data_IF_802975803797
#
_entry.id   IF_802975803797
#
_cell.length_a   1.000
_cell.length_b   1.000
_cell.length_c   1.000
_cell.angle_alpha   90.00
_cell.angle_beta   90.00
_cell.angle_gamma   90.00
#
_symmetry.space_group_name_H-M   'P 1'
#
loop_
_entity.id
_entity.type
_entity.pdbx_description
1 polymer ?
#
# COMPACT_ATOMS: atom_id res chain seq x y z
N UNK A 1 1.59 -6.86 38.86
CA UNK A 1 1.58 -7.77 37.73
C UNK A 1 0.50 -7.25 36.90
N UNK A 2 1.06 -6.58 35.51
CA UNK A 2 0.06 -6.67 34.53
C UNK A 2 0.49 -7.36 33.05
N UNK A 3 -0.51 -7.26 32.32
CA UNK A 3 -0.25 -7.93 31.34
C UNK A 3 0.30 -7.40 30.08
N UNK A 4 0.99 -7.47 29.26
CA UNK A 4 1.70 -7.08 28.28
C UNK A 4 1.38 -7.72 27.08
N UNK A 5 0.41 -6.46 25.82
CA UNK A 5 0.19 -6.95 24.49
C UNK A 5 1.22 -6.41 23.50
N UNK A 6 1.92 -7.34 22.86
CA UNK A 6 3.13 -6.34 21.26
C UNK A 6 1.69 -6.73 20.16
N UNK A 7 1.74 -5.35 19.80
CA UNK A 7 0.61 -5.46 18.30
C UNK A 7 2.01 -5.24 17.39
N UNK A 8 2.36 -6.03 16.77
CA UNK A 8 3.09 -5.78 15.36
C UNK A 8 2.43 -5.53 13.96
N UNK A 9 2.61 -4.28 13.71
CA UNK A 9 2.67 -3.44 12.49
C UNK A 9 3.20 -3.97 11.60
N UNK A 10 4.54 -3.76 11.49
CA UNK A 10 5.43 -4.03 10.34
C UNK A 10 6.28 -5.13 10.63
N UNK A 11 6.75 -5.97 9.70
CA UNK A 11 7.90 -6.95 9.73
C UNK A 11 9.32 -6.27 9.40
N UNK A 12 10.68 -5.20 10.27
CA UNK A 12 10.81 -3.98 9.78
C UNK A 12 12.16 -5.62 9.45
N UNK A 13 12.74 -6.15 10.55
CA UNK A 13 13.82 -6.88 10.28
C UNK A 13 14.08 -7.72 9.01
N UNK A 14 12.71 -8.43 8.65
CA UNK A 14 12.62 -9.02 7.67
C UNK A 14 12.68 -8.59 6.68
N UNK A 15 12.20 -6.71 6.24
CA UNK A 15 12.09 -5.78 5.16
C UNK A 15 13.34 -5.50 5.24
N UNK A 16 14.24 -5.54 6.64
CA UNK A 16 15.72 -4.90 6.14
C UNK A 16 16.80 -6.19 5.88
N UNK A 17 16.14 -7.25 6.09
CA UNK A 17 16.98 -8.43 5.17
C UNK A 17 16.37 -8.85 3.72
N UNK A 18 15.70 -8.36 2.78
CA UNK A 18 15.21 -8.42 2.01
C UNK A 18 15.54 -7.61 1.25
N UNK A 19 16.03 -6.35 1.64
CA UNK A 19 16.53 -4.87 0.97
C UNK A 19 18.09 -4.87 0.91
N UNK A 20 18.69 -6.49 1.87
CA UNK A 20 19.68 -6.49 2.37
C UNK A 20 20.85 -4.69 3.14
N UNK A 21 19.76 -4.24 4.43
CA UNK A 21 20.51 -3.33 4.64
C UNK A 21 21.50 -3.20 5.45
N UNK A 22 22.26 -4.54 5.83
CA UNK A 22 22.89 -4.90 7.56
C UNK A 22 24.07 -5.37 6.15
N UNK A 23 25.23 -5.28 6.57
CA UNK A 23 26.69 -5.86 5.71
C UNK A 23 27.07 -7.14 6.51
N UNK A 24 26.06 -7.69 7.63
CA UNK A 24 26.84 -9.00 7.93
C UNK A 24 25.28 -9.99 8.35
N UNK A 25 25.22 -11.07 8.03
CA UNK A 25 24.29 -12.02 8.01
C UNK A 25 24.05 -12.28 9.67
N UNK A 26 25.21 -12.25 10.33
CA UNK A 26 25.32 -12.69 11.69
C UNK A 26 24.04 -11.97 12.83
N UNK A 27 24.08 -10.27 12.38
CA UNK A 27 23.40 -9.27 12.29
C UNK A 27 21.89 -8.91 12.55
N UNK A 28 21.55 -10.28 11.26
CA UNK A 28 20.12 -10.37 11.51
C UNK A 28 19.54 -11.16 12.57
N UNK A 29 20.71 -12.90 12.11
CA UNK A 29 20.61 -13.54 13.45
C UNK A 29 20.46 -12.85 14.91
N UNK A 30 21.01 -12.01 15.48
CA UNK A 30 21.27 -11.29 16.65
C UNK A 30 19.78 -11.05 16.82
N UNK A 31 19.17 -9.78 15.76
CA UNK A 31 17.91 -9.56 15.72
C UNK A 31 16.41 -10.00 16.13
N UNK A 32 16.70 -10.92 14.95
CA UNK A 32 16.09 -12.40 15.01
C UNK A 32 16.07 -13.32 16.85
N UNK A 33 16.82 -13.32 17.10
CA UNK A 33 17.33 -13.60 18.60
C UNK A 33 16.46 -12.64 19.41
N UNK A 34 16.55 -11.42 19.51
CA UNK A 34 16.15 -10.70 20.33
C UNK A 34 14.19 -10.52 20.12
N UNK A 35 14.02 -10.53 18.99
CA UNK A 35 12.64 -10.51 18.49
C UNK A 35 12.04 -11.83 19.27
N UNK A 36 12.28 -12.59 18.98
CA UNK A 36 12.18 -14.09 19.34
C UNK A 36 11.84 -13.90 21.02
N UNK A 37 12.92 -13.45 21.73
CA UNK A 37 12.92 -13.19 23.24
C UNK A 37 11.78 -12.25 23.92
N UNK A 38 11.59 -11.03 23.01
CA UNK A 38 10.63 -9.89 23.22
C UNK A 38 9.21 -10.49 23.15
N UNK A 39 8.86 -11.74 21.86
CA UNK A 39 7.91 -12.02 21.55
C UNK A 39 7.25 -13.36 22.58
N UNK A 40 8.48 -14.43 23.14
CA UNK A 40 8.34 -14.96 24.24
C UNK A 40 7.84 -14.85 25.35
N UNK A 41 8.00 -13.24 26.25
CA UNK A 41 7.90 -12.74 26.72
C UNK A 41 6.60 -12.79 27.43
N UNK A 42 5.86 -11.97 25.92
CA UNK A 42 4.41 -11.19 25.63
C UNK A 42 3.19 -12.17 26.42
N UNK A 43 2.42 -11.67 26.96
CA UNK A 43 1.15 -12.36 27.20
C UNK A 43 0.24 -12.88 25.89
N UNK A 44 0.29 -11.79 25.23
CA UNK A 44 -0.40 -11.42 23.98
C UNK A 44 0.23 -11.10 22.78
N UNK A 45 0.16 -11.42 21.46
CA UNK A 45 0.86 -10.88 20.13
C UNK A 45 -0.54 -10.64 19.26
N UNK A 46 -0.61 -9.76 18.73
CA UNK A 46 -1.51 -9.14 17.44
C UNK A 46 -0.61 -8.60 16.37
N UNK A 47 -1.28 -8.63 15.50
CA UNK A 47 -1.14 -8.26 13.89
C UNK A 47 -1.84 -7.58 13.03
N UNK A 48 -1.66 -7.14 11.83
CA UNK A 48 -2.95 -6.20 11.24
C UNK A 48 -3.35 -7.22 9.96
N UNK A 49 -2.68 -8.57 9.27
CA UNK A 49 -3.53 -9.33 8.69
C UNK A 49 -2.49 -10.85 8.91
N UNK A 50 -3.20 -11.56 8.13
CA UNK A 50 -2.98 -12.92 7.82
C UNK A 50 -2.30 -13.12 7.04
N UNK A 51 -1.46 -13.07 6.65
CA UNK A 51 0.18 -12.71 6.15
C UNK A 51 0.92 -12.55 7.11
N UNK A 52 0.91 -11.60 7.86
CA UNK A 52 1.89 -11.40 9.19
C UNK A 52 1.57 -12.03 10.03
N UNK A 53 0.45 -12.84 10.45
CA UNK A 53 -0.23 -14.10 11.37
C UNK A 53 0.67 -15.26 11.15
N UNK A 54 1.19 -15.82 9.98
CA UNK A 54 1.68 -16.80 9.29
C UNK A 54 3.10 -16.39 9.24
N UNK A 55 3.25 -15.31 8.71
CA UNK A 55 5.16 -14.87 9.30
C UNK A 55 5.17 -14.99 11.27
N UNK A 56 4.76 -13.98 11.78
CA UNK A 56 4.88 -13.98 12.95
C UNK A 56 5.26 -15.59 13.58
N UNK A 57 3.66 -16.17 13.41
CA UNK A 57 3.53 -18.04 13.98
C UNK A 57 4.64 -18.71 13.49
N UNK A 58 5.43 -18.29 12.64
CA UNK A 58 6.85 -19.67 12.35
C UNK A 58 8.01 -19.11 13.23
N UNK A 59 7.99 -17.87 13.75
CA UNK A 59 9.32 -17.42 15.26
C UNK A 59 8.75 -17.49 15.89
N UNK A 60 7.44 -17.50 16.88
CA UNK A 60 6.97 -18.11 17.93
C UNK A 60 5.60 -19.06 18.24
N UNK A 61 5.69 -20.26 18.76
CA UNK A 61 4.36 -20.83 19.13
C UNK A 61 3.61 -20.51 19.88
N UNK A 62 2.95 -19.59 19.83
CA UNK A 62 1.62 -18.54 20.24
C UNK A 62 0.48 -17.91 19.19
N UNK A 63 -0.52 -18.45 19.82
CA UNK A 63 -1.67 -17.50 18.98
C UNK A 63 -1.36 -16.46 18.77
N UNK A 64 -1.11 -15.83 17.58
CA UNK A 64 -1.49 -14.20 17.18
C UNK A 64 -3.03 -14.10 16.78
N UNK A 65 -3.28 -12.74 17.21
CA UNK A 65 -4.70 -12.32 17.25
C UNK A 65 -4.60 -11.60 15.72
N UNK A 66 -5.47 -11.84 15.24
CA UNK A 66 -5.99 -11.02 14.16
C UNK A 66 -5.94 -9.49 14.77
N UNK A 67 -6.01 -8.34 14.35
CA UNK A 67 -6.56 -7.13 14.98
C UNK A 67 -5.91 -6.29 13.73
N UNK A 68 -6.98 -6.30 12.79
CA UNK A 68 -6.69 -5.47 11.75
C UNK A 68 -6.79 -3.49 12.18
N UNK A 69 -5.85 -2.94 11.57
CA UNK A 69 -6.14 -1.33 11.56
C UNK A 69 -7.48 -0.95 11.34
N UNK A 70 -7.95 -0.34 11.75
CA UNK A 70 -9.39 0.15 11.32
C UNK A 70 -9.41 1.64 10.60
N UNK A 71 -10.33 2.33 10.00
CA UNK A 71 -10.60 3.52 9.39
C UNK A 71 -11.75 3.92 10.53
N UNK A 72 -11.89 5.14 10.52
CA UNK A 72 -13.37 6.30 10.68
C UNK A 72 -14.42 6.07 9.62
N UNK A 73 -15.41 5.16 9.81
CA UNK A 73 -16.26 5.48 9.00
C UNK A 73 -17.51 6.67 8.68
N UNK A 74 -17.01 7.57 9.50
CA UNK A 74 -18.22 8.65 10.14
C UNK A 74 -17.25 9.63 8.61
N UNK A 75 -15.70 9.61 8.71
CA UNK A 75 -14.73 10.84 7.74
C UNK A 75 -15.02 9.49 6.09
N UNK A 76 -15.09 8.16 6.22
CA UNK A 76 -14.81 7.32 5.04
C UNK A 76 -15.67 6.77 4.52
N UNK A 77 -16.42 6.81 4.05
CA UNK A 77 -18.15 6.23 3.89
C UNK A 77 -18.15 6.01 2.20
N UNK A 78 -18.69 5.06 1.57
CA UNK A 78 -19.42 4.99 0.09
C UNK A 78 -20.37 5.45 -0.45
N UNK A 79 -19.49 7.11 -1.40
CA UNK A 79 -20.85 8.26 -1.67
C UNK A 79 -21.83 7.46 -2.71
N UNK A 80 -22.91 7.97 -2.24
CA UNK A 80 -24.17 7.89 -2.32
C UNK A 80 -24.14 8.22 -4.26
N UNK A 81 -23.39 9.63 -4.86
CA UNK A 81 -23.63 9.95 -6.17
C UNK A 81 -21.51 9.69 -6.42
N UNK A 82 -21.51 8.71 -7.06
CA UNK A 82 -19.69 8.51 -7.61
C UNK A 82 -19.48 8.83 -8.98
N UNK A 83 -20.56 9.11 -9.54
CA UNK A 83 -20.61 9.97 -10.65
C UNK A 83 -20.19 11.22 -10.90
N UNK A 84 -20.75 12.21 -9.56
CA UNK A 84 -20.48 13.41 -9.36
C UNK A 84 -19.01 14.23 -9.36
N UNK A 85 -18.20 12.79 -8.96
CA UNK A 85 -16.98 12.98 -8.80
C UNK A 85 -15.90 12.44 -9.78
N UNK A 86 -16.69 11.67 -10.81
CA UNK A 86 -16.06 11.70 -11.86
C UNK A 86 -15.95 12.55 -13.10
N UNK A 87 -17.43 13.12 -12.98
CA UNK A 87 -17.74 14.72 -14.01
C UNK A 87 -16.80 15.64 -13.46
N UNK A 88 -16.84 16.11 -12.28
CA UNK A 88 -15.70 17.04 -11.18
C UNK A 88 -14.44 16.35 -11.69
N UNK A 89 -13.62 15.29 -11.94
CA UNK A 89 -12.27 14.88 -12.74
C UNK A 89 -12.20 15.39 -14.23
N UNK A 90 -13.01 15.53 -14.99
CA UNK A 90 -12.87 15.36 -16.15
C UNK A 90 -13.41 13.94 -17.09
N UNK A 91 -14.26 13.42 -16.15
CA UNK A 91 -14.50 11.80 -17.34
C UNK A 91 -15.78 11.71 -17.22
N UNK A 92 -16.31 11.56 -18.47
CA UNK A 92 -17.59 10.88 -18.47
C UNK A 92 -18.15 9.58 -17.73
N UNK A 93 -20.06 9.47 -17.56
CA UNK A 93 -20.03 8.26 -15.88
C UNK A 93 -19.92 7.20 -16.76
N UNK A 94 -19.97 6.86 -17.97
CA UNK A 94 -19.99 5.38 -18.47
C UNK A 94 -18.45 4.48 -18.56
N UNK A 95 -17.08 5.98 -18.28
CA UNK A 95 -15.62 5.40 -18.06
C UNK A 95 -15.89 4.45 -16.71
N UNK A 96 -14.77 3.59 -16.50
CA UNK A 96 -14.49 2.47 -16.21
C UNK A 96 -13.14 3.46 -14.66
N UNK A 97 -13.02 4.03 -13.97
CA UNK A 97 -11.88 4.53 -13.25
C UNK A 97 -11.46 3.34 -12.39
N UNK A 98 -10.06 3.06 -13.11
CA UNK A 98 -8.58 2.25 -12.56
C UNK A 98 -7.86 3.19 -11.57
N UNK A 99 -8.22 3.39 -10.74
CA UNK A 99 -7.61 4.27 -9.57
C UNK A 99 -6.36 3.56 -8.84
N UNK A 100 -4.97 4.13 -8.82
CA UNK A 100 -3.99 4.35 -8.17
C UNK A 100 -3.83 5.60 -7.04
N UNK A 101 -3.95 5.00 -5.65
CA UNK A 101 -3.79 6.79 -5.03
C UNK A 101 -2.81 6.68 -3.53
N UNK A 102 -1.64 7.38 -3.85
CA UNK A 102 -0.51 6.45 -2.31
C UNK A 102 0.60 7.05 -2.87
N UNK A 103 1.61 6.82 -2.08
CA UNK A 103 3.05 7.05 -1.97
C UNK A 103 3.85 7.20 -3.60
N UNK A 104 4.22 7.83 -4.42
CA UNK A 104 4.57 6.94 -5.51
C UNK A 104 6.17 6.67 -5.74
N UNK A 105 6.87 5.37 -5.42
CA UNK A 105 8.28 5.51 -5.34
C UNK A 105 8.51 4.18 -6.30
N UNK A 106 9.83 3.86 -6.28
CA UNK A 106 10.12 2.61 -7.35
C UNK A 106 10.04 1.82 -7.24
N UNK A 107 9.53 1.27 -5.57
CA UNK A 107 9.47 -0.08 -5.87
C UNK A 107 7.92 -0.43 -5.28
N UNK A 108 7.03 0.54 -5.57
CA UNK A 108 5.90 0.37 -5.94
C UNK A 108 5.11 -0.58 -6.79
N UNK A 109 6.02 -0.80 -7.64
CA UNK A 109 5.61 -1.79 -9.07
C UNK A 109 4.95 -0.50 -9.97
N UNK A 110 4.79 0.76 -9.42
CA UNK A 110 3.50 1.81 -10.23
C UNK A 110 3.90 1.65 -11.88
N UNK A 111 5.55 1.11 -12.71
CA UNK A 111 5.43 0.95 -13.88
C UNK A 111 4.12 0.06 -14.48
N UNK A 112 3.81 -1.17 -13.90
CA UNK A 112 3.15 -2.15 -13.88
C UNK A 112 1.81 -1.52 -14.53
N UNK A 113 1.47 -0.51 -13.99
CA UNK A 113 -0.13 0.61 -14.27
C UNK A 113 0.52 1.04 -16.24
N UNK A 114 1.90 1.79 -16.31
CA UNK A 114 2.04 2.25 -17.85
C UNK A 114 1.79 1.22 -18.42
N UNK A 115 2.20 -0.14 -18.29
CA UNK A 115 2.46 -1.01 -18.82
C UNK A 115 0.80 -2.16 -19.42
N UNK A 116 -0.08 -1.57 -18.18
CA UNK A 116 -1.24 -2.28 -18.82
C UNK A 116 -2.42 -0.95 -18.99
N UNK A 117 -2.23 0.21 -18.85
CA UNK A 117 -2.56 1.46 -19.68
C UNK A 117 -2.24 1.61 -21.13
N UNK A 118 -1.30 1.47 -21.68
CA UNK A 118 -0.43 0.91 -23.02
C UNK A 118 -1.13 -0.44 -23.70
N UNK A 119 -1.52 -1.26 -22.79
CA UNK A 119 -2.47 -2.78 -23.66
C UNK A 119 -3.78 -2.72 -23.47
N UNK A 120 -4.06 -1.20 -22.88
CA UNK A 120 -5.67 -1.13 -22.77
C UNK A 120 -6.03 0.41 -23.96
N UNK A 121 -5.05 0.77 -24.05
CA UNK A 121 -5.26 2.33 -24.98
C UNK A 121 -6.60 2.03 -26.01
N UNK A 122 -6.64 0.90 -26.49
CA UNK A 122 -8.07 1.09 -27.37
C UNK A 122 -9.43 0.60 -26.56
N UNK A 123 -9.31 0.44 -25.41
CA UNK A 123 -10.38 0.31 -24.79
C UNK A 123 -10.77 2.13 -23.93
N UNK A 124 -11.91 2.50 -24.85
CA UNK A 124 -11.81 4.24 -24.91
C UNK A 124 -12.41 4.60 -22.98
N UNK A 125 -13.28 3.45 -22.81
CA UNK A 125 -14.00 3.67 -21.59
C UNK A 125 -13.04 3.50 -20.32
N UNK A 126 -11.94 2.70 -20.15
CA UNK A 126 -11.01 2.33 -19.22
C UNK A 126 -9.97 3.53 -19.46
N UNK A 127 -9.92 4.13 -18.04
CA UNK A 127 -9.10 5.54 -17.59
C UNK A 127 -7.93 4.72 -16.31
N UNK A 128 -7.19 5.27 -16.39
CA UNK A 128 -6.19 5.17 -15.29
C UNK A 128 -6.02 6.41 -14.40
N UNK A 129 -5.78 6.41 -13.62
CA UNK A 129 -5.64 7.59 -12.80
C UNK A 129 -4.37 6.97 -11.75
N UNK A 130 -3.27 7.57 -11.97
CA UNK A 130 -2.29 7.76 -10.63
C UNK A 130 -2.82 9.29 -9.70
N UNK A 131 -2.99 9.03 -8.76
CA UNK A 131 -3.07 10.55 -7.49
C UNK A 131 -2.39 10.04 -6.95
N UNK A 132 -1.30 10.94 -6.52
CA UNK A 132 0.36 11.07 -5.30
C UNK A 132 1.39 11.91 -5.61
N UNK A 133 2.15 11.27 -4.59
CA UNK A 133 3.46 12.16 -5.07
C UNK A 133 4.33 11.26 -4.59
N UNK A 134 5.26 11.66 -4.82
CA UNK A 134 6.82 11.30 -4.47
C UNK A 134 7.61 10.81 -6.06
N UNK A 135 9.43 10.51 -5.49
CA UNK A 135 10.03 10.49 -6.35
C UNK A 135 10.50 10.16 -7.66
N UNK A 136 9.46 9.20 -7.79
CA UNK A 136 9.19 8.31 -9.12
C UNK A 136 7.96 9.03 -9.92
N UNK A 137 7.44 10.00 -9.50
CA UNK A 137 5.97 10.50 -10.44
C UNK A 137 6.63 11.00 -11.53
N UNK A 138 7.64 12.13 -11.91
CA UNK A 138 8.46 12.54 -13.02
C UNK A 138 9.01 11.45 -14.10
N UNK A 139 9.24 10.34 -13.73
CA UNK A 139 9.98 9.21 -14.75
C UNK A 139 8.46 8.73 -14.89
N UNK A 140 7.44 8.51 -13.78
CA UNK A 140 5.69 7.89 -14.62
C UNK A 140 5.34 8.40 -15.84
N UNK A 141 5.78 10.14 -15.65
CA UNK A 141 4.91 10.85 -16.39
C UNK A 141 5.59 10.77 -17.66
N UNK A 142 7.07 10.54 -17.76
CA UNK A 142 8.22 10.24 -19.07
C UNK A 142 7.52 8.99 -19.82
N UNK A 143 7.53 8.08 -18.92
CA UNK A 143 6.84 6.69 -19.76
C UNK A 143 5.79 6.72 -20.68
N UNK A 144 4.64 7.29 -19.93
CA UNK A 144 3.28 7.57 -20.50
C UNK A 144 3.43 8.59 -21.75
N UNK A 145 4.43 9.52 -21.17
CA UNK A 145 4.49 10.45 -22.44
C UNK A 145 5.29 9.95 -23.74
N UNK A 146 5.93 9.32 -23.52
CA UNK A 146 6.57 8.19 -24.75
C UNK A 146 5.50 7.42 -25.21
N UNK A 147 5.27 6.84 -24.42
CA UNK A 147 3.95 5.68 -24.66
C UNK A 147 2.84 6.56 -25.78
N UNK A 148 2.90 7.69 -25.42
CA UNK A 148 1.52 8.28 -26.01
C UNK A 148 0.28 8.05 -25.16
N UNK A 149 0.31 7.62 -24.10
CA UNK A 149 -0.62 7.04 -23.58
C UNK A 149 -1.81 8.36 -23.57
N UNK A 150 -3.01 8.24 -23.95
CA UNK A 150 -4.23 8.75 -23.61
C UNK A 150 -5.47 8.14 -22.86
N UNK A 151 -5.16 7.29 -22.22
CA UNK A 151 -5.88 6.96 -21.00
C UNK A 151 -5.52 6.91 -19.77
N UNK A 152 -4.53 7.32 -19.78
CA UNK A 152 -3.93 7.26 -18.54
C UNK A 152 -3.28 8.90 -17.89
N UNK A 153 -4.23 9.13 -16.76
CA UNK A 153 -4.29 10.79 -16.04
C UNK A 153 -3.16 10.63 -14.94
N UNK A 154 -2.79 11.79 -14.62
CA UNK A 154 -2.11 12.17 -13.16
C UNK A 154 -2.53 13.05 -12.18
N UNK A 155 -3.04 12.74 -11.17
CA UNK A 155 -3.60 14.05 -10.36
C UNK A 155 -2.94 14.22 -9.37
N UNK A 156 -2.95 15.89 -8.50
CA UNK A 156 -2.28 16.06 -7.41
C UNK A 156 -2.82 14.90 -6.30
N UNK A 157 -1.91 15.47 -5.14
CA UNK A 157 -2.33 14.91 -4.24
C UNK A 157 -3.52 15.61 -3.51
N UNK A 158 -5.40 15.21 -3.42
CA UNK A 158 -6.42 16.15 -3.51
C UNK A 158 -6.50 16.21 -1.54
N UNK A 159 -7.14 17.59 -1.50
CA UNK A 159 -7.16 17.82 -0.29
C UNK A 159 -8.54 16.63 0.77
N UNK A 160 -8.39 17.00 1.69
CA UNK A 160 -9.66 15.96 2.85
C UNK A 160 -10.98 16.58 2.37
N UNK A 161 -11.12 18.05 2.14
CA UNK A 161 -12.73 18.75 2.02
C UNK A 161 -12.44 17.91 0.63
N UNK A 162 -12.18 17.67 0.02
CA UNK A 162 -13.27 16.84 -1.48
C UNK A 162 -12.97 15.30 -1.21
N UNK A 163 -13.00 14.44 -0.11
CA UNK A 163 -13.21 12.88 -0.10
C UNK A 163 -14.54 12.95 0.13
N UNK A 164 -15.65 13.88 0.08
CA UNK A 164 -16.95 13.53 0.26
C UNK A 164 -18.07 14.57 -0.04
#
# INVERSE_FOLDING_TARGET
>A
GGKIVYHIQDLQIEAAKELNMLKHDWMFDALFGLENFILRKMNFVSTISEGMIARVGKKVKKQIMFFPNWVDTETFFPLPDRNALKLKWGYEEDHQIVLYSGSIGEKQGLDALIRIAEQLQEKEKIKFVICGTGPFKQELIRMATEKNLKNLDFLPLQGFDVFN
#
